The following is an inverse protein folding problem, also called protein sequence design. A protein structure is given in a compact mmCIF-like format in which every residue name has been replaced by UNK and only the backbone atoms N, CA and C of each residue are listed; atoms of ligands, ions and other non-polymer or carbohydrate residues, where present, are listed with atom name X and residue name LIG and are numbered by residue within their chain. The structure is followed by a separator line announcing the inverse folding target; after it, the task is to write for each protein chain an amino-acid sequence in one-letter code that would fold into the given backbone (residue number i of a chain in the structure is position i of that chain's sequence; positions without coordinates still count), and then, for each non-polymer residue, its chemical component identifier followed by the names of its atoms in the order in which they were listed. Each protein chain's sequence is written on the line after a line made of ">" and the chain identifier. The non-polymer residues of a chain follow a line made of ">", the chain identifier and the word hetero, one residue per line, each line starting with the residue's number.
data_IF_707045995489
#
_entry.id   IF_707045995489
#
_cell.length_a   1.000
_cell.length_b   1.000
_cell.length_c   1.000
_cell.angle_alpha   90.00
_cell.angle_beta   90.00
_cell.angle_gamma   90.00
#
_symmetry.space_group_name_H-M   'P 1'
#
loop_
_entity.id
_entity.type
_entity.pdbx_description
1 polymer ?
#
# COMPACT_ATOMS: atom_id res chain seq x y z
N UNK A 1 -20.09 -19.03 0.31
CA UNK A 1 -18.90 -18.34 -0.20
C UNK A 1 -17.88 -17.37 0.92
N UNK A 2 -18.82 -17.32 1.97
CA UNK A 2 -17.98 -16.51 3.21
C UNK A 2 -16.73 -17.21 4.34
N UNK A 3 -16.80 -18.48 4.36
CA UNK A 3 -15.98 -19.27 4.66
C UNK A 3 -14.73 -19.58 4.59
N UNK A 4 -14.72 -19.36 3.37
CA UNK A 4 -13.43 -19.94 2.54
C UNK A 4 -12.73 -18.15 2.61
N UNK A 5 -12.77 -17.21 2.62
CA UNK A 5 -12.05 -15.88 2.57
C UNK A 5 -12.17 -15.42 4.21
N UNK A 6 -12.75 -15.67 5.20
CA UNK A 6 -12.28 -15.72 6.59
C UNK A 6 -11.37 -16.64 7.37
N UNK A 7 -11.23 -18.22 6.48
CA UNK A 7 -10.03 -18.72 6.87
C UNK A 7 -8.71 -18.16 5.84
N UNK A 8 -8.87 -17.74 4.79
CA UNK A 8 -7.56 -16.85 4.15
C UNK A 8 -6.98 -16.26 4.77
N UNK A 9 -8.05 -14.77 5.19
CA UNK A 9 -7.62 -13.85 5.84
C UNK A 9 -7.44 -14.07 7.79
N UNK A 10 -8.07 -15.23 8.05
CA UNK A 10 -7.44 -15.71 9.11
C UNK A 10 -5.80 -16.45 9.15
N UNK A 11 -5.75 -16.94 8.27
CA UNK A 11 -4.72 -17.86 8.05
C UNK A 11 -3.36 -16.42 8.04
N UNK A 12 -3.61 -15.35 6.97
CA UNK A 12 -3.24 -14.00 7.05
C UNK A 12 -2.80 -13.40 8.08
N UNK A 13 -3.43 -13.37 9.24
CA UNK A 13 -3.51 -12.73 10.49
C UNK A 13 -2.71 -13.65 11.51
N UNK A 14 -2.77 -14.53 11.17
CA UNK A 14 -2.42 -15.53 12.10
C UNK A 14 -0.54 -15.54 12.19
N UNK A 15 -0.15 -15.66 10.88
CA UNK A 15 1.18 -15.16 10.31
C UNK A 15 1.84 -14.17 11.65
N UNK A 16 3.16 -14.99 12.19
CA UNK A 16 4.02 -14.13 12.92
C UNK A 16 4.49 -12.46 12.59
N UNK A 17 4.59 -11.73 13.52
CA UNK A 17 4.72 -10.31 13.07
C UNK A 17 6.21 -10.15 12.22
N UNK A 18 7.34 -11.11 12.38
CA UNK A 18 8.10 -11.25 10.97
C UNK A 18 7.78 -11.92 9.47
N UNK A 19 6.52 -12.19 9.60
CA UNK A 19 5.75 -12.50 8.13
C UNK A 19 5.50 -11.08 7.55
N UNK A 20 4.53 -9.93 8.65
CA UNK A 20 4.04 -9.20 8.26
C UNK A 20 5.53 -7.91 7.87
N UNK A 21 6.51 -7.76 8.44
CA UNK A 21 7.77 -7.07 8.43
C UNK A 21 8.53 -7.89 6.87
N UNK A 22 8.23 -8.56 6.61
CA UNK A 22 9.08 -9.27 5.34
C UNK A 22 7.57 -9.13 4.02
N UNK A 23 6.42 -9.45 4.38
CA UNK A 23 5.17 -8.33 3.31
C UNK A 23 5.52 -6.89 3.11
N UNK A 24 5.76 -6.22 4.29
CA UNK A 24 5.84 -4.64 3.92
C UNK A 24 7.22 -4.68 3.09
N UNK A 25 8.17 -4.93 3.80
CA UNK A 25 9.62 -4.92 2.67
C UNK A 25 9.13 -5.03 1.09
N UNK A 26 9.02 -6.36 1.03
CA UNK A 26 8.27 -6.33 -0.31
C UNK A 26 7.62 -5.87 -1.00
N UNK A 27 6.47 -5.23 -0.44
CA UNK A 27 5.31 -4.47 -0.93
C UNK A 27 6.31 -3.12 -1.05
N UNK A 28 7.16 -2.50 -0.05
CA UNK A 28 7.98 -1.07 -0.07
C UNK A 28 9.29 -1.19 -1.27
N UNK A 29 9.46 -1.85 -1.42
CA UNK A 29 10.70 -2.35 -2.24
C UNK A 29 9.83 -2.54 -3.93
N UNK A 30 8.89 -3.01 -4.24
CA UNK A 30 8.25 -3.10 -5.16
C UNK A 30 7.35 -2.06 -5.56
N UNK A 31 7.07 -0.99 -4.42
CA UNK A 31 6.54 0.48 -4.24
C UNK A 31 7.84 1.39 -4.94
N UNK A 32 8.89 1.40 -4.13
CA UNK A 32 10.04 1.82 -5.15
C UNK A 32 10.59 1.67 -6.66
N UNK A 33 10.78 0.66 -6.61
CA UNK A 33 10.85 -0.07 -7.81
C UNK A 33 9.80 0.32 -9.32
N UNK A 34 8.67 0.79 -9.01
CA UNK A 34 7.02 1.02 -9.68
C UNK A 34 7.73 2.26 -9.64
N UNK A 35 7.52 3.37 -8.45
CA UNK A 35 8.23 4.96 -8.49
C UNK A 35 9.01 5.00 -9.68
N UNK A 36 10.31 4.78 -9.30
CA UNK A 36 11.14 4.97 -10.48
C UNK A 36 11.41 4.82 -12.43
N UNK A 37 10.65 3.49 -12.07
CA UNK A 37 9.85 3.43 -13.94
C UNK A 37 8.98 3.95 -14.58
N UNK A 38 8.02 4.43 -13.22
CA UNK A 38 6.54 5.15 -13.78
C UNK A 38 6.23 6.04 -12.91
N UNK A 39 6.62 7.25 -12.49
CA UNK A 39 6.39 8.13 -11.88
C UNK A 39 4.93 8.56 -12.21
N UNK A 40 3.59 8.54 -11.23
CA UNK A 40 4.18 8.84 -9.57
C UNK A 40 3.32 7.44 -9.88
N UNK A 41 3.30 6.23 -10.20
CA UNK A 41 2.58 4.17 -10.22
C UNK A 41 3.85 4.11 -9.02
N UNK A 42 3.37 3.57 -8.13
CA UNK A 42 3.97 2.74 -6.88
C UNK A 42 4.16 3.58 -5.49
N UNK A 43 3.83 4.87 -5.40
CA UNK A 43 3.08 5.71 -4.11
C UNK A 43 2.42 5.19 -3.46
N UNK A 44 1.72 4.12 -3.96
CA UNK A 44 0.78 4.18 -3.10
C UNK A 44 1.21 2.45 -2.32
N UNK A 45 1.63 1.82 -3.16
CA UNK A 45 2.28 0.25 -2.57
C UNK A 45 2.98 0.82 -1.21
N UNK A 46 4.74 1.81 -2.06
CA UNK A 46 5.20 2.70 -0.95
C UNK A 46 4.80 2.66 0.51
N UNK A 47 3.54 3.68 0.35
CA UNK A 47 2.84 4.22 1.20
C UNK A 47 2.12 3.10 2.25
N UNK A 48 1.57 2.01 1.47
CA UNK A 48 0.99 0.82 2.04
C UNK A 48 2.61 -0.37 2.84
N UNK A 49 3.36 0.06 2.35
CA UNK A 49 4.70 -1.16 2.52
C UNK A 49 5.14 -0.55 3.77
N UNK A 50 5.39 0.78 4.21
CA UNK A 50 5.76 1.31 4.72
C UNK A 50 4.89 1.32 6.45
N UNK A 51 3.52 1.57 5.95
CA UNK A 51 2.80 1.23 7.31
C UNK A 51 2.55 -0.10 7.98
N UNK A 52 2.76 -1.01 6.89
CA UNK A 52 2.85 -2.37 7.51
C UNK A 52 4.01 -2.67 8.52
N UNK A 53 5.30 -2.32 7.79
CA UNK A 53 6.36 -2.20 8.82
C UNK A 53 6.66 -1.70 9.75
N UNK A 54 6.47 -0.49 9.92
CA UNK A 54 6.09 0.63 11.08
C UNK A 54 4.55 0.11 12.32
N UNK A 55 3.44 -0.91 11.64
CA UNK A 55 2.74 -1.71 12.34
C UNK A 55 3.39 -2.79 13.20
N UNK A 56 4.12 -3.56 12.34
CA UNK A 56 4.40 -5.00 12.30
C UNK A 56 5.66 -4.79 13.54
N UNK A 57 6.24 -3.27 13.60
CA UNK A 57 7.29 -3.46 14.60
C UNK A 57 6.62 -2.41 15.54
N UNK A 58 5.50 -2.78 15.88
CA UNK A 58 4.29 -2.29 17.45
C UNK A 58 4.54 -1.31 17.59
N UNK A 59 5.48 0.18 16.77
CA UNK A 59 5.00 1.85 17.30
C UNK A 59 3.51 2.24 16.23
N UNK A 60 2.41 1.39 16.13
CA UNK A 60 0.95 1.70 15.36
C UNK A 60 0.49 0.53 15.49
N UNK A 61 -0.35 0.27 16.39
CA UNK A 61 -1.58 -0.36 16.37
C UNK A 61 -2.71 -0.39 15.32
N UNK A 62 -2.81 -0.79 14.23
CA UNK A 62 -3.79 -0.55 13.30
C UNK A 62 -4.75 -2.03 13.60
N UNK A 63 -6.10 -1.33 12.98
CA UNK A 63 -7.17 -2.57 13.64
C UNK A 63 -7.49 -3.03 12.01
N UNK A 64 -8.29 -3.91 11.48
CA UNK A 64 -8.30 -4.16 10.33
C UNK A 64 -9.07 -3.50 9.82
N UNK A 65 -10.34 -2.83 10.15
CA UNK A 65 -10.68 -1.47 9.60
C UNK A 65 -10.11 -0.31 8.98
N UNK A 66 -9.03 0.25 10.54
CA UNK A 66 -7.81 1.06 9.31
C UNK A 66 -7.15 0.98 8.28
N UNK A 67 -6.61 -0.95 8.51
CA UNK A 67 -5.95 -1.23 7.42
C UNK A 67 -6.65 -0.88 6.17
N UNK A 68 -7.63 -1.03 6.40
CA UNK A 68 -8.80 -0.99 4.80
C UNK A 68 -8.83 0.45 4.47
N UNK A 69 -9.04 1.64 5.23
CA UNK A 69 -8.79 2.64 5.07
C UNK A 69 -7.82 3.01 4.71
N UNK A 70 -6.55 2.67 5.17
CA UNK A 70 -5.13 2.94 3.93
C UNK A 70 -4.88 2.53 3.06
N UNK A 71 -5.39 1.29 2.70
CA UNK A 71 -5.35 0.67 1.60
C UNK A 71 -6.08 1.67 0.61
N UNK A 72 -7.38 1.74 0.65
CA UNK A 72 -8.38 2.83 -0.11
C UNK A 72 -7.63 4.08 -0.20
N UNK A 73 -6.78 4.99 0.58
CA UNK A 73 -6.45 5.75 1.03
C UNK A 73 -5.40 6.31 -0.08
N UNK A 74 -4.47 5.24 0.36
CA UNK A 74 -2.94 4.66 -0.91
C UNK A 74 -3.52 4.34 -2.03
N UNK A 75 -4.64 4.07 -2.46
CA UNK A 75 -5.22 3.97 -4.29
C UNK A 75 -5.34 5.12 -4.43
N UNK A 76 -6.37 5.81 -3.71
CA UNK A 76 -6.91 7.47 -3.84
C UNK A 76 -5.78 7.98 -4.22
N UNK A 77 -4.76 8.24 -3.56
CA UNK A 77 -3.62 8.90 -3.63
C UNK A 77 -2.96 9.24 -4.57
N UNK A 78 -2.62 7.64 -4.91
CA UNK A 78 -1.91 7.48 -6.37
C UNK A 78 -2.61 7.73 -7.42
N UNK A 79 -4.09 7.71 -7.92
CA UNK A 79 -4.79 8.14 -8.63
C UNK A 79 -4.76 9.45 -9.07
N UNK A 80 -4.67 9.88 -7.96
CA UNK A 80 -5.35 11.42 -7.93
C UNK A 80 -3.81 12.08 -8.67
N UNK A 81 -3.02 11.97 -7.87
CA UNK A 81 -1.66 12.10 -8.02
C UNK A 81 -1.61 12.17 -9.52
N UNK A 82 -1.57 11.08 -10.79
CA UNK A 82 -1.71 10.30 -11.56
C UNK A 82 -2.33 11.49 -12.44
N UNK A 83 -3.37 12.04 -12.21
CA UNK A 83 -4.27 12.92 -12.60
C UNK A 83 -4.05 14.23 -12.95
N UNK A 84 -3.56 14.57 -11.82
CA UNK A 84 -2.23 16.14 -11.62
C UNK A 84 -1.73 16.47 -12.25
N UNK A 85 -0.56 15.34 -12.54
CA UNK A 85 0.51 14.64 -13.21
C UNK A 85 0.38 15.17 -15.27
N UNK A 86 -0.33 14.16 -15.26
CA UNK A 86 -1.16 14.17 -16.42
C UNK A 86 -1.90 15.75 -16.97
N UNK A 87 -2.68 16.04 -16.34
CA UNK A 87 -3.13 17.84 -16.60
C UNK A 87 -1.92 18.82 -16.53
N UNK A 88 -0.79 18.89 -15.69
CA UNK A 88 0.24 19.80 -15.89
C UNK A 88 1.10 19.34 -16.94
N UNK A 89 1.05 18.45 -17.47
CA UNK A 89 1.89 17.52 -18.67
C UNK A 89 1.41 18.45 -19.73
N UNK A 90 -0.42 18.20 -19.83
CA UNK A 90 -0.30 18.60 -21.14
C UNK A 90 -0.84 20.40 -20.74
N UNK A 91 -0.92 21.13 -19.89
CA UNK A 91 -0.75 22.37 -19.90
C UNK A 91 0.71 22.99 -20.13
N UNK A 92 1.34 22.40 -20.18
CA UNK A 92 2.78 22.82 -20.57
C UNK A 92 3.27 22.89 -21.67
N UNK A 93 2.67 21.54 -22.45
CA UNK A 93 2.76 21.28 -24.00
C UNK A 93 1.61 22.12 -24.70
N UNK A 94 1.05 23.59 -24.29
CA UNK A 94 0.51 24.25 -24.71
C UNK A 94 1.18 25.32 -25.12
#
# INVERSE_FOLDING_TARGET
>A
MSLGILIILAVFFSLSNSFWLFIGFFISIFGVYKLIKSFPNGIGALIVGIIIIISSLGFVYINFWEFILVLLGAGLIEGGLRIAISNVRNNAER
#
